data_IF_540812038524
#
_entry.id   IF_540812038524
#
_cell.length_a   1.000
_cell.length_b   1.000
_cell.length_c   1.000
_cell.angle_alpha   90.00
_cell.angle_beta   90.00
_cell.angle_gamma   90.00
#
_symmetry.space_group_name_H-M   'P 1'
#
loop_
_entity.id
_entity.type
_entity.pdbx_description
1 polymer ?
#
# COMPACT_ATOMS: atom_id res chain seq x y z
N UNK A 1 -14.22 13.53 -12.76
CA UNK A 1 -13.13 13.21 -12.05
C UNK A 1 -12.82 13.83 -10.65
N UNK A 2 -12.98 12.64 -9.98
CA UNK A 2 -12.52 12.49 -8.09
C UNK A 2 -11.62 13.26 -7.79
N UNK A 3 -11.53 14.35 -7.70
CA UNK A 3 -10.05 14.75 -6.54
C UNK A 3 -9.59 14.30 -5.40
N UNK A 4 -10.56 13.46 -4.73
CA UNK A 4 -10.63 12.67 -3.67
C UNK A 4 -10.73 10.98 -4.00
N UNK A 5 -9.83 10.52 -4.15
CA UNK A 5 -9.58 9.02 -4.11
C UNK A 5 -9.76 8.09 -3.07
N UNK A 6 -10.11 7.62 -2.59
CA UNK A 6 -10.01 6.32 -1.23
C UNK A 6 -10.18 5.20 -1.68
N UNK A 7 -8.82 4.23 -1.77
CA UNK A 7 -8.61 2.54 -1.74
C UNK A 7 -8.50 2.00 -0.86
N UNK A 8 -8.46 0.91 -0.83
CA UNK A 8 -7.69 -0.41 -0.18
C UNK A 8 -7.51 -1.34 -0.67
N UNK A 9 -6.34 -1.83 -0.49
CA UNK A 9 -6.28 -3.72 -0.44
C UNK A 9 -6.44 -4.50 0.75
N UNK A 10 -7.57 -5.32 0.75
CA UNK A 10 -7.57 -6.41 2.14
C UNK A 10 -7.25 -8.13 1.55
N UNK A 11 -7.07 -8.26 3.25
CA UNK A 11 -6.91 -9.82 2.85
C UNK A 11 -6.16 -10.58 4.09
N UNK A 12 -5.73 -11.87 4.20
CA UNK A 12 -4.87 -12.51 5.81
C UNK A 12 -3.36 -11.86 5.75
N UNK A 13 -3.29 -12.10 6.84
CA UNK A 13 -1.77 -11.72 7.13
C UNK A 13 -1.01 -12.61 6.42
N UNK A 14 -0.15 -11.96 5.71
CA UNK A 14 1.06 -12.86 4.59
C UNK A 14 0.37 -12.61 3.13
N UNK A 15 -0.47 -12.11 2.96
CA UNK A 15 -0.63 -12.36 1.34
C UNK A 15 -0.45 -10.74 0.88
N UNK A 16 0.63 -10.27 1.52
CA UNK A 16 1.90 -8.79 1.05
C UNK A 16 0.48 -7.47 0.92
N UNK A 17 -0.13 -7.83 1.60
CA UNK A 17 -1.30 -6.14 1.59
C UNK A 17 -0.27 -5.03 2.08
N UNK A 18 0.41 -4.71 3.07
CA UNK A 18 1.02 -3.81 3.69
C UNK A 18 2.14 -3.69 2.61
N UNK A 19 3.15 -4.89 1.75
CA UNK A 19 3.30 -3.95 0.64
C UNK A 19 3.06 -3.63 -0.48
N UNK A 20 2.01 -4.26 -0.99
CA UNK A 20 0.84 -4.08 -1.92
C UNK A 20 0.41 -2.01 -1.99
N UNK A 21 0.26 -1.75 -1.15
CA UNK A 21 -0.16 -0.67 -0.54
C UNK A 21 0.15 0.52 -0.55
N UNK A 22 1.51 -0.36 0.06
CA UNK A 22 3.12 0.76 -0.33
C UNK A 22 3.44 1.16 -1.41
N UNK A 23 3.57 -0.03 -2.49
CA UNK A 23 3.50 0.30 -3.44
C UNK A 23 2.91 1.64 -4.18
N UNK A 24 0.98 1.51 -4.15
CA UNK A 24 0.47 1.57 -4.76
C UNK A 24 0.58 3.61 -4.18
N UNK A 25 1.02 3.66 -2.61
CA UNK A 25 0.86 5.26 -2.00
C UNK A 25 2.12 5.79 -2.71
N UNK A 26 2.99 5.09 -2.81
CA UNK A 26 4.37 5.69 -3.91
C UNK A 26 3.93 6.18 -5.21
N UNK A 27 3.37 5.06 -5.90
CA UNK A 27 2.77 5.27 -7.29
C UNK A 27 2.10 6.76 -7.24
N UNK A 28 1.38 6.82 -6.21
CA UNK A 28 -0.20 8.18 -6.00
C UNK A 28 0.89 9.23 -6.25
N UNK A 29 1.85 9.42 -4.78
CA UNK A 29 2.92 10.42 -4.36
C UNK A 29 3.59 10.82 -5.69
N UNK A 30 4.21 9.61 -6.90
CA UNK A 30 4.91 10.20 -7.90
C UNK A 30 3.83 11.01 -8.64
N UNK A 31 2.99 10.84 -8.83
CA UNK A 31 1.91 11.33 -9.58
C UNK A 31 1.46 12.75 -9.04
N UNK A 32 2.34 13.14 -8.27
CA UNK A 32 1.89 14.14 -7.41
C UNK A 32 0.56 14.90 -6.56
N UNK A 33 0.43 13.50 -6.14
CA UNK A 33 -0.80 13.59 -5.30
C UNK A 33 -0.75 13.48 -4.38
N UNK A 34 -1.40 14.20 -3.12
CA UNK A 34 -1.00 14.24 -1.50
C UNK A 34 -1.73 12.99 -1.52
N UNK A 35 -1.07 12.22 -0.52
CA UNK A 35 -1.01 10.50 -0.05
C UNK A 35 -1.31 10.90 1.65
N UNK A 36 -2.68 10.06 2.11
CA UNK A 36 -2.74 9.56 3.36
C UNK A 36 -3.00 7.92 3.68
N UNK A 37 -2.17 7.38 4.52
CA UNK A 37 -2.59 5.90 4.42
C UNK A 37 -2.79 5.76 5.82
N UNK A 38 -3.71 4.56 6.30
CA UNK A 38 -4.32 3.84 7.59
C UNK A 38 -3.39 2.00 7.27
N UNK A 39 -3.44 1.62 8.01
CA UNK A 39 -2.87 0.17 8.07
C UNK A 39 -4.36 -0.65 9.27
N UNK A 40 -4.45 -1.42 9.08
CA UNK A 40 -5.18 -2.16 9.96
C UNK A 40 -4.34 -3.65 10.05
N UNK A 41 -4.21 -4.42 11.03
CA UNK A 41 -3.75 -5.90 11.26
C UNK A 41 -4.15 -5.94 12.44
N UNK A 42 -4.43 -7.18 13.06
CA UNK A 42 -4.55 -7.68 13.93
C UNK A 42 -3.71 -8.15 14.95
N UNK A 43 -3.67 -7.63 15.87
CA UNK A 43 -2.67 -7.69 17.00
C UNK A 43 -2.17 -9.09 17.35
N UNK A 44 -1.72 -9.64 16.56
CA UNK A 44 -1.18 -11.69 16.19
C UNK A 44 0.07 -11.33 15.44
N UNK A 45 1.16 -12.28 15.17
CA UNK A 45 2.09 -12.47 14.20
C UNK A 45 1.50 -12.67 13.42
N UNK A 46 0.87 -14.40 13.20
CA UNK A 46 0.58 -14.54 12.19
C UNK A 46 -0.96 -14.84 12.16
N UNK A 47 -1.88 -14.67 10.71
CA UNK A 47 -3.32 -14.83 10.46
C UNK A 47 -3.99 -13.72 11.46
N UNK A 48 -4.98 -14.06 10.14
CA UNK A 48 -5.83 -12.54 10.52
C UNK A 48 -6.14 -11.35 9.76
N UNK A 49 -7.49 -10.85 9.58
CA UNK A 49 -7.30 -10.01 8.83
C UNK A 49 -6.28 -8.93 8.94
N UNK A 50 -5.78 -8.01 7.66
CA UNK A 50 -4.89 -7.23 7.31
C UNK A 50 -6.06 -6.27 6.30
N UNK A 51 -5.68 -4.93 6.36
CA UNK A 51 -5.93 -3.92 5.38
C UNK A 51 -5.21 -2.50 5.53
N UNK A 52 -4.72 -2.67 4.00
CA UNK A 52 -3.81 -1.14 3.81
C UNK A 52 -4.38 -0.20 3.36
N UNK A 53 -5.33 1.07 3.88
CA UNK A 53 -6.13 2.19 3.62
C UNK A 53 -5.38 3.38 2.60
N UNK A 54 -6.05 3.45 2.08
CA UNK A 54 -4.69 4.96 1.16
C UNK A 54 -6.01 6.22 0.25
N UNK A 55 -5.86 7.24 1.02
CA UNK A 55 -6.29 8.60 0.62
C UNK A 55 -5.45 9.52 -0.30
N UNK A 56 -6.09 9.64 -1.24
CA UNK A 56 -4.89 10.80 -2.47
C UNK A 56 -5.75 11.80 -2.86
N UNK A 57 -5.51 12.55 -2.99
CA UNK A 57 -5.79 13.82 -3.82
C UNK A 57 -5.33 14.87 -4.33
N UNK A 58 -5.37 15.96 -5.12
CA UNK A 58 -4.27 16.75 -5.64
C UNK A 58 -4.06 17.54 -4.40
N UNK A 59 -5.33 17.77 -3.89
CA UNK A 59 -5.00 18.55 -2.81
C UNK A 59 -4.79 17.90 -1.41
N UNK A 60 -3.94 18.54 -0.60
CA UNK A 60 -3.58 18.11 0.52
C UNK A 60 -4.54 17.69 1.60
N UNK A 61 -3.97 15.97 1.93
CA UNK A 61 -5.24 15.23 2.57
C UNK A 61 -4.40 15.26 4.19
N UNK A 62 -5.28 15.13 5.04
CA UNK A 62 -4.50 15.30 6.66
C UNK A 62 -5.36 14.08 7.29
N UNK A 63 -6.12 13.45 6.93
CA UNK A 63 -7.22 12.01 7.21
C UNK A 63 -7.28 10.88 6.53
N UNK A 64 -7.75 9.92 7.12
CA UNK A 64 -8.73 8.88 6.32
C UNK A 64 -9.97 9.66 6.24
N UNK A 65 -11.15 8.84 5.62
CA UNK A 65 -12.69 9.00 5.41
C UNK A 65 -12.61 7.49 5.86
N UNK A 66 -14.23 8.11 6.25
CA UNK A 66 -15.05 6.03 6.27
C UNK A 66 -15.56 6.40 5.10
N UNK A 67 -14.94 6.13 3.83
CA UNK A 67 -15.42 5.60 2.35
C UNK A 67 -14.20 4.93 1.58
N UNK A 68 -14.44 4.09 0.87
CA UNK A 68 -13.97 3.24 -0.34
C UNK A 68 -14.76 3.49 -1.73
N UNK A 69 -13.94 3.97 -2.39
CA UNK A 69 -14.11 4.11 -3.57
C UNK A 69 -14.05 2.97 -4.78
N UNK A 70 -12.98 2.56 -3.96
CA UNK A 70 -12.00 1.27 -5.01
C UNK A 70 -11.65 0.01 -3.61
N UNK A 71 -11.87 -1.22 -3.60
CA UNK A 71 -11.54 -1.84 -2.72
C UNK A 71 -10.80 -3.32 -3.78
N UNK A 72 -9.93 -3.71 -3.49
CA UNK A 72 -9.22 -5.13 -4.08
C UNK A 72 -9.53 -6.06 -2.44
N UNK A 73 -10.03 -7.01 -3.06
CA UNK A 73 -10.79 -7.68 -2.08
C UNK A 73 -10.05 -9.24 -2.39
N UNK A 74 -9.25 -9.71 -1.39
CA UNK A 74 -8.28 -10.81 -1.79
C UNK A 74 -9.16 -12.20 -1.15
N UNK A 75 -10.17 -11.74 -0.76
CA UNK A 75 -10.83 -12.36 0.37
C UNK A 75 -12.27 -11.90 1.01
N UNK A 76 -13.32 -12.86 0.71
CA UNK A 76 -14.81 -12.53 1.35
C UNK A 76 -14.20 -11.68 2.58
N UNK A 77 -13.80 -12.15 3.63
CA UNK A 77 -13.81 -11.23 4.63
C UNK A 77 -13.36 -9.89 4.54
N UNK A 78 -12.31 -9.59 3.57
CA UNK A 78 -12.79 -8.12 2.98
C UNK A 78 -13.48 -7.50 2.77
N UNK A 79 -14.22 -7.52 1.97
CA UNK A 79 -16.01 -6.81 1.87
C UNK A 79 -16.74 -6.76 3.07
N UNK A 80 -16.89 -8.22 3.91
CA UNK A 80 -17.32 -7.48 5.07
C UNK A 80 -16.98 -7.08 5.97
N UNK A 81 -15.57 -6.43 6.36
CA UNK A 81 -15.07 -6.08 7.49
C UNK A 81 -14.82 -4.61 6.83
N UNK A 82 -14.95 -4.35 5.62
CA UNK A 82 -15.02 -2.94 5.49
C UNK A 82 -16.62 -2.39 4.29
N UNK A 83 -17.74 -3.28 4.93
CA UNK A 83 -19.30 -2.88 3.83
C UNK A 83 -19.44 -1.65 4.34
N UNK A 84 -19.26 -1.27 5.86
CA UNK A 84 -19.89 -0.09 6.26
C UNK A 84 -19.00 0.99 5.57
N UNK A 85 -18.19 0.88 4.93
CA UNK A 85 -17.22 2.18 4.06
C UNK A 85 -17.58 2.16 3.03
N UNK A 86 -18.13 1.22 2.18
CA UNK A 86 -19.22 1.03 0.78
C UNK A 86 -19.76 1.96 0.68
N UNK A 87 -20.68 2.13 -1.14
CA UNK A 87 -21.31 3.43 -1.20
C UNK A 87 -21.60 3.22 -2.82
N UNK A 88 -22.52 3.34 -2.83
CA UNK A 88 -23.15 3.83 -4.44
C UNK A 88 -22.37 3.76 -5.38
N UNK A 89 -21.57 3.06 -6.37
CA UNK A 89 -20.53 3.42 -7.35
C UNK A 89 -19.40 2.70 -6.63
N UNK A 90 -19.14 2.27 -5.89
CA UNK A 90 -17.62 1.88 -4.99
C UNK A 90 -17.24 0.05 -5.91
N UNK A 91 -15.97 0.26 -6.62
CA UNK A 91 -15.92 -1.18 -7.09
C UNK A 91 -15.26 -1.86 -5.99
N UNK A 92 -15.34 -3.60 -6.51
CA UNK A 92 -14.63 -4.51 -5.82
C UNK A 92 -13.86 -5.40 -6.90
N UNK A 93 -13.10 -5.23 -6.64
CA UNK A 93 -11.62 -5.91 -7.71
C UNK A 93 -11.29 -7.73 -6.90
N UNK A 94 -12.49 -8.33 -7.25
CA UNK A 94 -11.50 -9.76 -6.47
C UNK A 94 -11.07 -10.94 -7.70
N UNK A 95 -10.84 -12.10 -6.97
CA UNK A 95 -10.87 -13.40 -7.92
C UNK A 95 -11.83 -14.51 -8.04
N UNK A 96 -12.91 -14.26 -8.86
CA UNK A 96 -13.61 -15.60 -8.43
C UNK A 96 -13.33 -16.68 -9.03
N UNK A 97 -11.75 -16.53 -9.20
CA UNK A 97 -11.30 -18.42 -9.74
C UNK A 97 -10.90 -18.77 -8.25
N UNK A 98 -10.88 -18.16 -7.50
CA UNK A 98 -10.33 -18.95 -5.66
C UNK A 98 -11.54 -19.26 -5.07
N UNK A 99 -11.30 -20.77 -4.34
CA UNK A 99 -12.60 -21.08 -3.79
C UNK A 99 -13.05 -20.16 -2.82
N UNK A 100 -12.65 -19.28 -2.12
CA UNK A 100 -13.11 -18.65 -1.30
C UNK A 100 -13.95 -16.81 -1.21
N UNK A 101 -13.92 -16.94 -2.81
CA UNK A 101 -14.21 -15.86 -3.53
C UNK A 101 -15.18 -16.68 -4.85
N UNK A 102 -15.65 -18.07 -4.89
CA UNK A 102 -16.28 -18.74 -6.09
C UNK A 102 -17.69 -18.23 -6.49
N UNK A 103 -18.00 -18.36 -5.07
CA UNK A 103 -19.94 -17.47 -4.99
C UNK A 103 -20.01 -16.10 -4.95
N UNK A 104 -18.97 -15.31 -5.07
CA UNK A 104 -19.13 -14.44 -3.94
C UNK A 104 -19.70 -13.79 -4.80
N UNK A 105 -21.15 -12.50 -5.06
CA UNK A 105 -21.56 -11.39 -5.50
C UNK A 105 -21.75 -10.10 -4.56
N UNK A 106 -20.97 -9.40 -5.45
CA UNK A 106 -20.78 -7.74 -5.06
C UNK A 106 -22.24 -7.53 -4.11
N UNK A 107 -22.22 -7.07 -3.28
CA UNK A 107 -23.21 -5.92 -2.88
C UNK A 107 -24.02 -4.83 -3.43
N UNK A 108 -25.24 -4.36 -3.38
CA UNK A 108 -25.97 -4.24 -3.61
C UNK A 108 -25.65 -2.30 -4.38
N UNK A 109 -26.00 -1.77 -5.04
CA UNK A 109 -25.42 -0.82 -5.49
C UNK A 109 -23.65 -0.68 -5.70
N UNK A 110 -22.89 -1.57 -5.26
CA UNK A 110 -21.49 -1.93 -5.76
C UNK A 110 -21.23 -2.18 -7.27
N UNK A 111 -20.11 -2.08 -7.26
CA UNK A 111 -19.65 -2.54 -8.61
C UNK A 111 -18.76 -3.57 -8.89
N UNK A 112 -18.78 -4.85 -8.78
CA UNK A 112 -17.88 -6.11 -8.48
C UNK A 112 -17.23 -6.61 -10.03
N UNK A 113 -15.91 -6.26 -10.14
CA UNK A 113 -14.89 -6.72 -11.12
C UNK A 113 -14.58 -8.01 -10.34
N UNK A 114 -14.64 -9.23 -11.15
CA UNK A 114 -14.06 -10.45 -11.20
C UNK A 114 -12.77 -10.81 -12.07
N UNK A 115 -11.41 -10.36 -11.24
CA UNK A 115 -10.64 -10.09 -12.45
C UNK A 115 -9.75 -11.50 -11.75
N UNK A 116 -9.39 -12.79 -12.70
CA UNK A 116 -8.76 -13.69 -12.40
C UNK A 116 -6.78 -13.61 -12.19
N UNK A 117 -6.81 -12.82 -11.12
CA UNK A 117 -5.64 -12.40 -10.36
C UNK A 117 -4.46 -13.77 -10.48
N UNK A 118 -4.68 -14.71 -9.90
CA UNK A 118 -4.27 -15.47 -9.89
C UNK A 118 -3.20 -16.79 -11.28
N UNK A 119 -4.54 -16.12 -12.08
CA UNK A 119 -3.94 -16.88 -13.50
C UNK A 119 -3.47 -16.16 -14.14
N UNK A 120 -3.48 -14.64 -14.38
CA UNK A 120 -2.99 -14.11 -14.94
C UNK A 120 -1.59 -13.74 -14.75
N UNK A 121 -1.56 -13.52 -13.01
CA UNK A 121 0.37 -13.65 -12.63
C UNK A 121 0.91 -14.65 -13.14
N UNK A 122 0.53 -16.14 -12.76
CA UNK A 122 1.17 -17.03 -13.68
C UNK A 122 1.54 -16.96 -14.50
N UNK A 123 0.90 -16.37 -15.67
CA UNK A 123 1.06 -16.02 -17.33
C UNK A 123 2.56 -15.20 -16.87
N UNK A 124 2.46 -13.84 -16.53
CA UNK A 124 3.25 -13.44 -16.08
C UNK A 124 4.64 -13.85 -15.45
N UNK A 125 4.79 -14.97 -14.67
CA UNK A 125 6.17 -15.57 -14.18
C UNK A 125 5.78 -16.40 -12.76
N UNK A 126 4.59 -15.80 -12.29
CA UNK A 126 4.25 -16.74 -10.77
C UNK A 126 3.38 -15.98 -10.01
N UNK A 127 2.30 -16.92 -9.47
CA UNK A 127 1.38 -16.53 -8.82
C UNK A 127 1.51 -15.14 -7.61
N UNK A 128 2.64 -15.35 -6.77
CA UNK A 128 3.29 -14.20 -6.55
C UNK A 128 2.49 -12.49 -6.39
N UNK A 129 2.68 -13.00 -7.72
CA UNK A 129 2.37 -10.95 -8.30
C UNK A 129 0.39 -10.94 -8.50
N UNK A 130 -0.25 -12.15 -7.91
CA UNK A 130 -1.58 -11.60 -8.07
C UNK A 130 -2.15 -10.31 -7.52
N UNK A 131 -1.20 -9.72 -6.49
CA UNK A 131 -1.63 -8.53 -6.11
C UNK A 131 -1.35 -7.42 -7.22
N UNK A 132 -0.38 -7.24 -7.76
CA UNK A 132 0.25 -6.34 -8.59
C UNK A 132 -0.63 -6.33 -10.07
N UNK A 133 -1.60 -7.82 -10.27
CA UNK A 133 -2.03 -7.96 -11.61
C UNK A 133 -3.56 -6.67 -10.90
N UNK A 134 -3.72 -6.94 -9.67
CA UNK A 134 -5.15 -6.31 -9.23
C UNK A 134 -5.07 -4.67 -8.79
N UNK A 135 -3.72 -4.25 -8.84
CA UNK A 135 -2.89 -3.17 -8.75
C UNK A 135 -2.88 -2.32 -10.64
N UNK A 136 -2.60 -3.58 -11.47
CA UNK A 136 -2.98 -3.12 -12.59
C UNK A 136 -4.16 -2.85 -13.02
N UNK A 137 -5.42 -3.50 -12.87
CA UNK A 137 -6.63 -3.58 -13.37
C UNK A 137 -7.31 -2.08 -12.06
N UNK A 138 -6.68 -2.03 -10.93
CA UNK A 138 -7.16 -0.76 -10.56
C UNK A 138 -6.75 0.63 -10.88
N UNK A 139 -5.17 0.27 -11.82
CA UNK A 139 -5.18 1.72 -12.66
C UNK A 139 -5.83 1.80 -13.65
N UNK A 140 -6.65 0.70 -14.46
CA UNK A 140 -7.46 0.53 -16.07
C UNK A 140 -8.66 1.22 -15.30
N UNK A 141 -9.23 0.74 -14.43
CA UNK A 141 -10.59 1.65 -14.04
C UNK A 141 -10.74 2.77 -13.20
N UNK A 142 -9.25 3.56 -12.70
CA UNK A 142 -9.13 5.03 -12.42
C UNK A 142 -8.47 5.99 -13.08
N UNK A 143 -8.51 5.51 -14.28
CA UNK A 143 -8.10 6.33 -16.01
C UNK A 143 -6.43 6.65 -15.32
N UNK A 144 -5.21 5.04 -13.84
CA UNK A 144 -4.43 6.08 -13.64
C UNK A 144 -3.17 5.57 -14.48
N UNK A 145 -2.09 6.30 -15.03
CA UNK A 145 -1.26 6.18 -15.53
C UNK A 145 -0.26 5.19 -14.85
N UNK A 146 -0.13 3.84 -15.44
CA UNK A 146 0.61 2.53 -15.06
C UNK A 146 2.25 2.61 -15.12
N UNK A 147 2.32 3.91 -15.79
CA UNK A 147 4.00 4.09 -15.87
C UNK A 147 4.50 4.21 -14.24
N UNK A 148 3.79 5.09 -13.56
CA UNK A 148 3.83 5.63 -12.10
C UNK A 148 3.75 4.36 -11.72
N UNK A 149 2.90 3.64 -11.65
CA UNK A 149 2.82 2.25 -11.19
C UNK A 149 4.79 1.58 -11.28
N UNK A 150 4.62 1.30 -12.64
CA UNK A 150 6.29 0.45 -13.53
C UNK A 150 7.23 0.99 -12.40
N UNK A 151 7.14 2.87 -12.35
CA UNK A 151 8.17 3.22 -11.49
C UNK A 151 8.36 2.49 -9.66
N UNK A 152 7.14 2.81 -9.20
CA UNK A 152 7.23 2.08 -7.81
C UNK A 152 7.75 0.83 -7.85
N UNK A 153 7.57 -0.30 -9.13
CA UNK A 153 7.12 -1.69 -8.97
C UNK A 153 9.26 -1.38 -9.06
N UNK A 154 10.06 -0.53 -10.12
CA UNK A 154 11.32 -0.63 -10.26
C UNK A 154 12.16 -0.55 -8.69
N UNK A 155 11.57 0.61 -8.32
CA UNK A 155 12.18 0.97 -6.66
C UNK A 155 11.91 -0.11 -5.65
N UNK A 156 10.94 -1.14 -6.04
CA UNK A 156 11.02 -1.85 -4.64
C UNK A 156 11.66 -2.96 -5.11
N UNK A 157 11.42 -3.35 -6.33
CA UNK A 157 12.17 -5.23 -7.09
C UNK A 157 13.29 -4.92 -7.94
N UNK A 158 14.09 -3.42 -7.68
CA UNK A 158 15.31 -3.55 -9.09
C UNK A 158 16.30 -4.11 -8.01
N UNK A 159 16.48 -4.23 -6.47
CA UNK A 159 17.79 -4.74 -6.35
C UNK A 159 17.56 -6.37 -6.02
N UNK A 160 16.79 -6.49 -6.99
CA UNK A 160 16.14 -8.48 -7.33
C UNK A 160 16.62 -8.85 -8.21
N UNK A 161 16.72 -8.04 -9.61
CA UNK A 161 17.24 -7.97 -10.76
C UNK A 161 15.99 -7.54 -11.69
N UNK A 162 16.43 -7.50 -12.70
CA UNK A 162 15.63 -7.18 -13.55
C UNK A 162 14.79 -7.92 -14.18
N UNK A 163 14.31 -9.23 -14.60
CA UNK A 163 13.63 -10.44 -14.66
C UNK A 163 12.64 -9.91 -13.96
N UNK A 164 12.70 -9.97 -12.68
CA UNK A 164 11.97 -10.17 -11.73
C UNK A 164 10.89 -8.43 -11.61
N UNK A 165 11.58 -7.45 -11.76
CA UNK A 165 10.78 -6.06 -12.17
C UNK A 165 10.29 -6.52 -13.40
N UNK A 166 10.70 -6.71 -14.57
CA UNK A 166 9.77 -6.76 -15.79
C UNK A 166 8.67 -7.31 -15.84
N UNK A 167 8.79 -9.07 -15.10
CA UNK A 167 7.14 -9.52 -14.44
C UNK A 167 6.59 -9.11 -13.58
N UNK A 168 6.97 -8.21 -12.76
CA UNK A 168 5.47 -7.60 -12.32
C UNK A 168 4.77 -6.71 -13.09
N UNK A 169 6.24 -5.54 -13.70
CA UNK A 169 5.34 -4.99 -14.64
C UNK A 169 4.15 -5.59 -15.65
N UNK A 170 4.54 -6.50 -16.56
CA UNK A 170 3.60 -7.62 -17.31
C UNK A 170 2.66 -7.82 -16.34
N UNK A 171 2.70 -8.33 -15.10
CA UNK A 171 1.40 -8.78 -14.04
C UNK A 171 0.74 -7.41 -14.39
N UNK A 172 0.90 -6.07 -14.14
CA UNK A 172 0.16 -4.71 -13.94
C UNK A 172 -0.20 -4.81 -15.51
N UNK A 173 0.16 -5.18 -16.26
CA UNK A 173 -0.22 -4.59 -18.12
C UNK A 173 -1.02 -5.77 -17.70
N UNK A 174 -1.36 -7.55 -17.59
CA UNK A 174 -2.28 -7.97 -17.93
C UNK A 174 -3.63 -7.73 -17.11
N UNK A 175 -3.15 -7.14 -15.67
CA UNK A 175 -4.53 -6.94 -15.18
C UNK A 175 -5.30 -5.67 -15.68
N UNK A 176 -4.45 -5.09 -16.24
CA UNK A 176 -5.32 -3.45 -16.44
C UNK A 176 -5.82 -3.77 -18.01
N UNK A 177 -5.07 -5.04 -18.70
CA UNK A 177 -5.94 -5.36 -19.91
C UNK A 177 -6.83 -6.36 -19.78
N UNK A 178 -6.99 -6.96 -18.78
CA UNK A 178 -8.37 -7.92 -18.59
C UNK A 178 -9.37 -7.24 -18.98
N UNK A 179 -9.25 -5.96 -17.52
CA UNK A 179 -10.64 -4.90 -17.05
C UNK A 179 -10.79 -3.74 -18.60
N UNK A 180 -10.20 -3.69 -19.47
CA UNK A 180 -10.41 -3.18 -20.44
C UNK A 180 -11.41 -3.95 -21.79
N UNK A 181 -10.35 -5.34 -21.80
CA UNK A 181 -11.23 -6.19 -22.70
C UNK A 181 -12.57 -6.58 -22.40
N UNK A 182 -12.32 -7.50 -21.24
CA UNK A 182 -13.05 -8.39 -20.66
C UNK A 182 -14.32 -7.81 -20.20
N UNK A 183 -14.41 -6.85 -19.36
CA UNK A 183 -15.53 -6.28 -18.54
C UNK A 183 -15.47 -4.80 -18.95
N UNK A 184 -16.80 -4.68 -18.89
CA UNK A 184 -17.93 -3.22 -19.22
C UNK A 184 -17.81 -2.36 -17.95
N UNK A 185 -16.35 -1.49 -18.42
CA UNK A 185 -16.73 -0.49 -16.66
C UNK A 185 -16.72 1.07 -16.93
N UNK A 186 -17.99 1.19 -17.21
CA UNK A 186 -17.89 2.65 -17.07
C UNK A 186 -18.17 3.25 -15.46
N UNK A 187 -16.70 3.37 -15.11
CA UNK A 187 -15.97 4.49 -13.99
C UNK A 187 -16.44 5.68 -13.86
N UNK A 188 -16.71 6.37 -12.93
CA UNK A 188 -16.24 7.69 -13.22
C UNK A 188 -15.15 8.05 -12.16
N UNK A 189 -14.45 7.53 -11.89
CA UNK A 189 -13.01 7.63 -11.18
C UNK A 189 -12.11 7.97 -11.79
N UNK A 190 -11.90 8.66 -12.96
CA UNK A 190 -10.57 9.22 -13.38
C UNK A 190 -9.96 9.92 -12.58
N UNK A 191 -8.83 9.81 -12.31
CA UNK A 191 -8.49 10.75 -11.35
C UNK A 191 -6.71 11.63 -11.71
N UNK A 192 -7.11 12.46 -11.29
CA UNK A 192 -6.15 14.16 -11.89
C UNK A 192 -4.70 13.51 -11.26
N UNK A 193 -3.62 14.40 -12.32
CA UNK A 193 -2.44 14.11 -11.51
C UNK A 193 -1.57 15.54 -11.37
N UNK A 194 -0.67 16.01 -11.00
CA UNK A 194 -0.52 16.88 -10.60
C UNK A 194 1.65 16.73 -10.95
N UNK A 195 2.00 18.28 -10.92
CA UNK A 195 3.58 18.38 -11.17
C UNK A 195 4.37 18.39 -9.74
N UNK A 196 3.72 18.64 -8.73
CA UNK A 196 4.10 18.37 -7.61
C UNK A 196 5.20 17.04 -7.10
N UNK A 197 6.37 17.46 -6.58
CA UNK A 197 7.61 16.71 -6.28
C UNK A 197 6.97 16.29 -4.75
N UNK A 198 6.28 15.06 -4.32
CA UNK A 198 6.42 14.82 -3.24
C UNK A 198 7.07 13.80 -2.57
N UNK A 199 7.38 13.72 -1.23
CA UNK A 199 8.44 12.40 -0.27
C UNK A 199 7.22 11.82 0.50
N UNK A 200 6.73 10.84 0.02
CA UNK A 200 6.11 9.82 0.73
C UNK A 200 6.61 9.57 2.25
N UNK A 201 6.20 9.86 3.11
CA UNK A 201 7.00 9.69 4.68
C UNK A 201 5.84 8.68 5.61
N UNK A 202 6.42 8.28 6.54
CA UNK A 202 5.91 7.26 7.41
C UNK A 202 6.29 8.35 8.98
N UNK A 203 5.65 8.41 10.29
CA UNK A 203 6.18 8.93 11.50
C UNK A 203 6.92 9.10 11.62
N UNK A 204 7.20 7.86 11.83
CA UNK A 204 8.91 6.78 12.63
C UNK A 204 10.09 7.74 11.62
N UNK A 205 9.99 7.62 10.45
CA UNK A 205 11.35 7.60 9.41
C UNK A 205 11.14 9.46 10.04
N UNK A 206 10.25 9.78 9.82
CA UNK A 206 10.06 11.42 9.64
C UNK A 206 10.69 11.87 11.08
N UNK A 207 10.36 10.89 12.31
CA UNK A 207 10.58 11.62 13.56
C UNK A 207 12.36 11.54 13.50
N UNK A 208 13.04 9.97 12.96
CA UNK A 208 14.20 9.80 13.06
C UNK A 208 14.89 10.49 12.10
N UNK A 209 14.87 11.12 10.82
CA UNK A 209 15.31 12.35 9.93
C UNK A 209 15.35 13.61 10.77
N UNK A 210 14.41 13.87 11.68
CA UNK A 210 14.35 14.94 11.80
C UNK A 210 15.27 15.42 13.25
N UNK A 211 15.53 13.76 13.70
CA UNK A 211 16.86 14.15 14.89
C UNK A 211 18.20 13.97 14.46
N UNK A 212 18.15 13.46 13.16
CA UNK A 212 19.68 13.26 12.60
C UNK A 212 19.57 15.15 12.18
N UNK A 213 18.58 15.36 11.58
CA UNK A 213 18.84 17.00 11.12
C UNK A 213 19.11 18.48 12.07
N UNK A 214 18.62 17.65 13.34
CA UNK A 214 18.78 18.42 14.27
C UNK A 214 19.51 18.61 15.38
N UNK A 215 20.48 17.63 14.77
CA UNK A 215 21.88 17.30 14.88
C UNK A 215 22.22 16.16 16.14
N UNK A 216 21.50 15.07 16.36
CA UNK A 216 21.36 14.30 16.88
C UNK A 216 22.56 13.21 16.91
N UNK A 217 23.28 12.89 17.91
CA UNK A 217 24.71 12.03 17.61
C UNK A 217 24.71 10.60 18.35
N UNK A 218 23.28 10.77 19.37
CA UNK A 218 23.46 9.35 20.23
C UNK A 218 21.76 9.52 20.39
N UNK A 219 21.31 8.11 20.10
CA UNK A 219 20.25 7.83 20.64
C UNK A 219 19.75 6.59 21.84
N UNK A 220 19.44 6.23 22.73
CA UNK A 220 18.93 4.66 23.50
C UNK A 220 17.42 5.01 23.53
N UNK A 221 17.52 3.59 23.25
CA UNK A 221 16.06 3.25 23.43
C UNK A 221 15.95 1.50 23.64
N UNK A 222 14.51 1.37 24.00
CA UNK A 222 14.33 -0.14 24.26
C UNK A 222 12.87 -0.45 23.21
N UNK A 223 13.09 -1.51 22.46
CA UNK A 223 12.11 -1.99 21.71
C UNK A 223 10.64 -1.91 22.29
N UNK A 224 9.88 -1.54 21.42
CA UNK A 224 8.04 -1.06 22.22
C UNK A 224 7.34 -0.60 20.81
N UNK A 225 6.01 -1.48 20.64
CA UNK A 225 5.82 -1.15 19.60
C UNK A 225 4.29 0.13 19.95
N UNK A 226 4.62 1.40 19.27
CA UNK A 226 4.84 1.59 18.13
C UNK A 226 6.44 2.12 17.32
N UNK A 227 6.94 2.54 18.62
CA UNK A 227 8.08 3.52 18.24
C UNK A 227 9.30 2.78 18.01
N UNK A 228 9.69 1.36 17.85
CA UNK A 228 10.98 0.67 17.40
C UNK A 228 11.02 1.03 15.97
N UNK A 229 10.27 1.18 15.47
CA UNK A 229 10.95 1.75 13.80
C UNK A 229 11.57 2.80 13.71
N UNK A 230 11.49 3.80 14.64
CA UNK A 230 12.30 5.24 14.93
C UNK A 230 14.07 5.04 15.10
N UNK A 231 14.06 3.32 15.93
CA UNK A 231 15.00 3.38 16.49
C UNK A 231 15.44 2.42 15.61
N UNK A 232 14.92 1.60 14.63
CA UNK A 232 15.33 0.91 13.15
C UNK A 232 15.78 2.02 11.98
N UNK A 233 15.50 2.78 12.04
CA UNK A 233 15.31 4.11 11.02
C UNK A 233 16.83 4.82 10.95
N UNK A 234 17.04 4.73 12.43
CA UNK A 234 18.33 5.71 13.26
C UNK A 234 19.79 4.99 12.65
N UNK A 235 19.25 3.17 13.07
CA UNK A 235 20.14 2.66 13.16
C UNK A 235 20.99 2.27 11.83
N UNK A 236 22.23 2.45 11.29
CA UNK A 236 22.92 2.65 10.13
C UNK A 236 23.46 3.76 9.89
N UNK A 237 21.99 4.80 9.96
CA UNK A 237 22.03 6.21 9.22
C UNK A 237 23.01 7.30 10.30
N UNK A 238 22.69 7.06 11.66
CA UNK A 238 23.21 8.16 12.35
C UNK A 238 25.00 7.86 12.75
N UNK A 239 25.67 6.67 12.26
CA UNK A 239 26.77 6.59 11.92
C UNK A 239 27.50 7.20 10.60
N UNK A 240 26.91 7.47 9.82
CA UNK A 240 27.20 8.37 8.87
C UNK A 240 27.35 9.98 9.12
N UNK A 241 26.61 9.99 10.64
CA UNK A 241 26.80 11.59 10.59
C UNK A 241 28.01 11.93 12.47
N UNK A 242 28.42 10.04 12.52
CA UNK A 242 29.57 10.45 13.27
C UNK A 242 28.67 10.00 15.01
N UNK A 243 27.56 9.11 14.86
CA UNK A 243 26.67 9.20 16.42
C UNK A 243 26.51 7.64 16.12
N UNK A 244 25.70 7.20 17.18
CA UNK A 244 25.38 5.90 17.80
C UNK A 244 24.19 5.53 18.19
N UNK A 245 23.47 4.52 17.81
CA UNK A 245 22.40 3.94 18.41
C UNK A 245 22.58 2.52 19.80
N UNK A 246 22.05 2.80 20.50
CA UNK A 246 21.78 1.93 21.88
C UNK A 246 20.73 1.31 22.20
N UNK A 247 20.70 0.15 21.96
CA UNK A 247 19.51 -0.94 22.57
C UNK A 247 19.73 -1.16 23.98
N UNK A 248 19.33 0.05 24.68
CA UNK A 248 19.45 -0.26 26.35
C UNK A 248 18.05 -1.63 26.42
N UNK A 249 18.39 -2.24 28.18
CA UNK A 249 17.82 -3.26 28.97
C UNK A 249 16.64 -3.09 28.67
N UNK A 250 15.78 -1.61 29.50
CA UNK A 250 14.39 -1.65 29.64
C UNK A 250 14.70 0.63 29.34
N UNK A 251 13.44 0.81 29.41
CA UNK A 251 13.32 1.84 29.28
C UNK A 251 13.83 3.14 30.39
N UNK A 252 13.89 2.87 31.73
CA UNK A 252 14.91 3.46 32.29
C UNK A 252 16.43 3.26 32.29
N UNK A 253 17.26 2.73 31.75
CA UNK A 253 18.65 2.14 31.19
C UNK A 253 18.78 3.56 29.94
N UNK A 254 17.65 3.41 29.12
CA UNK A 254 17.76 4.02 28.19
C UNK A 254 17.70 5.52 28.19
N UNK A 255 16.55 6.19 29.02
CA UNK A 255 16.22 7.76 29.91
C UNK A 255 17.94 7.69 29.92
N UNK A 256 18.38 6.99 31.26
CA UNK A 256 19.78 7.41 31.64
C UNK A 256 20.91 8.00 31.22
N UNK A 257 20.83 6.53 29.76
CA UNK A 257 22.08 6.74 28.82
C UNK A 257 21.91 7.90 27.99
N UNK A 258 21.14 8.04 27.64
CA UNK A 258 20.54 10.09 26.94
C UNK A 258 20.59 11.09 27.79
N UNK A 259 20.72 10.87 29.08
CA UNK A 259 21.07 12.13 30.10
C UNK A 259 22.30 12.37 30.09
N UNK A 260 23.59 10.98 30.12
CA UNK A 260 25.07 11.43 30.44
C UNK A 260 25.64 11.58 29.36
#
# INVERSE_FOLDING_TARGET
MPEDLNWAIGGEAGDGINSTGKIFAQALSRAGRHVFTSKDFASRIRGGYTAYKVRSSVDRVESVVDRLDILIALTQRTVDENLDELHEGSVIIYDGERTMMSDFEAPDETTGLDVPLKRLAEEAGGAIMRNIVALGAACEVTGFDIAFLDESLEKRFGGKGQAIVDNNKEAARLGAEFVREELDTSTDYDIDITDNDLVLLNGDEAIGMGALAGGCRFYAGYPITPATDVMEYLKGRIEDYGGIVVQAEDELSAINMALG
#
